data_IF_175071836366
#
_entry.id   IF_175071836366
#
_cell.length_a   1.000
_cell.length_b   1.000
_cell.length_c   1.000
_cell.angle_alpha   90.00
_cell.angle_beta   90.00
_cell.angle_gamma   90.00
#
_symmetry.space_group_name_H-M   'P 1'
#
loop_
_entity.id
_entity.type
_entity.pdbx_description
1 polymer ?
#
# COMPACT_ATOMS: atom_id res chain seq x y z
N UNK A 1 -15.66 2.07 11.30
CA UNK A 1 -16.19 3.11 12.41
C UNK A 1 -17.34 2.84 12.78
N UNK A 2 -18.48 1.44 12.58
CA UNK A 2 -19.80 1.54 12.72
C UNK A 2 -19.60 1.08 14.57
N UNK A 3 -18.39 0.06 14.54
CA UNK A 3 -18.78 -0.21 15.82
C UNK A 3 -18.30 0.91 16.81
N UNK A 4 -17.58 1.71 16.63
CA UNK A 4 -17.14 3.05 17.58
C UNK A 4 -18.90 4.06 17.00
N UNK A 5 -18.63 4.10 16.62
CA UNK A 5 -20.62 4.96 16.52
C UNK A 5 -21.11 4.30 17.56
N UNK A 6 -21.76 3.20 17.77
CA UNK A 6 -22.82 2.09 18.58
C UNK A 6 -22.24 2.40 19.17
N UNK A 7 -20.95 2.26 20.39
CA UNK A 7 -20.54 2.31 21.39
C UNK A 7 -20.79 3.82 22.22
N UNK A 8 -20.54 4.79 21.02
CA UNK A 8 -20.81 6.34 21.76
C UNK A 8 -21.85 6.16 22.29
N UNK A 9 -23.09 5.70 20.91
CA UNK A 9 -24.69 6.41 20.98
C UNK A 9 -24.85 5.31 22.48
N UNK A 10 -24.53 4.03 22.63
CA UNK A 10 -24.91 3.44 24.31
C UNK A 10 -24.54 4.32 25.18
N UNK A 11 -23.12 4.63 25.24
CA UNK A 11 -22.66 5.12 26.23
C UNK A 11 -23.47 6.74 26.74
N UNK A 12 -23.89 7.47 26.10
CA UNK A 12 -24.81 8.57 25.78
C UNK A 12 -26.42 8.23 26.39
N UNK A 13 -26.77 7.02 25.78
CA UNK A 13 -27.82 6.50 26.47
C UNK A 13 -27.82 6.18 28.13
N UNK A 14 -26.79 5.37 28.51
CA UNK A 14 -26.40 4.96 29.92
C UNK A 14 -26.16 6.40 29.96
N UNK A 15 -25.58 7.16 29.74
CA UNK A 15 -25.15 8.78 30.61
C UNK A 15 -26.76 9.35 30.99
N UNK A 16 -27.97 8.75 29.85
CA UNK A 16 -29.43 9.44 30.53
C UNK A 16 -30.13 8.63 31.86
N UNK A 17 -29.80 7.37 31.97
CA UNK A 17 -30.26 6.21 32.07
C UNK A 17 -29.67 6.25 33.73
N UNK A 18 -28.02 6.41 34.55
CA UNK A 18 -27.54 6.93 35.35
C UNK A 18 -27.02 7.81 35.85
N UNK A 19 -27.30 9.10 36.62
CA UNK A 19 -27.30 10.04 36.31
C UNK A 19 -26.19 10.46 37.49
N UNK A 20 -26.06 9.06 38.45
CA UNK A 20 -24.38 9.44 39.00
C UNK A 20 -23.34 8.71 38.19
N UNK A 21 -23.40 8.17 36.87
CA UNK A 21 -21.98 8.42 36.82
C UNK A 21 -21.99 9.11 35.24
N UNK A 22 -23.12 9.66 35.19
CA UNK A 22 -23.16 10.89 33.94
C UNK A 22 -22.02 11.65 33.24
N UNK A 23 -20.95 11.82 34.17
CA UNK A 23 -19.86 12.11 33.30
C UNK A 23 -18.79 11.33 33.18
N UNK A 24 -18.39 10.59 33.61
CA UNK A 24 -18.10 9.10 32.95
C UNK A 24 -18.63 8.20 31.91
N UNK A 25 -19.63 8.04 31.70
CA UNK A 25 -20.14 8.31 29.95
C UNK A 25 -20.16 9.05 29.11
N UNK A 26 -20.30 10.64 29.97
CA UNK A 26 -20.06 11.47 28.57
C UNK A 26 -18.58 11.63 28.31
N UNK A 27 -17.56 11.35 29.39
CA UNK A 27 -15.80 10.83 28.62
C UNK A 27 -15.79 10.56 27.92
N UNK A 28 -16.59 8.94 27.80
CA UNK A 28 -16.42 7.62 26.76
C UNK A 28 -16.80 7.86 25.47
N UNK A 29 -18.03 8.36 25.59
CA UNK A 29 -18.54 8.77 24.46
C UNK A 29 -17.61 9.89 23.83
N UNK A 30 -17.15 10.67 24.45
CA UNK A 30 -16.46 11.85 23.57
C UNK A 30 -15.12 11.36 23.03
N UNK A 31 -14.76 10.44 23.86
CA UNK A 31 -13.65 9.32 23.28
C UNK A 31 -13.89 8.82 21.61
N UNK A 32 -14.92 8.18 21.79
CA UNK A 32 -15.47 7.11 21.12
C UNK A 32 -15.78 8.22 19.85
N UNK A 33 -16.40 9.37 19.41
CA UNK A 33 -16.14 10.69 18.87
C UNK A 33 -14.93 11.03 18.40
N UNK A 34 -14.11 10.83 18.83
CA UNK A 34 -12.83 11.45 18.47
C UNK A 34 -12.13 10.60 17.52
N UNK A 35 -12.18 9.21 18.08
CA UNK A 35 -11.54 7.90 17.58
C UNK A 35 -12.67 7.58 16.32
N UNK A 36 -13.79 7.90 15.79
CA UNK A 36 -14.69 7.85 14.84
C UNK A 36 -14.13 9.10 14.10
N UNK A 37 -14.26 10.41 14.25
CA UNK A 37 -13.80 11.35 13.43
C UNK A 37 -12.11 11.03 12.97
N UNK A 38 -11.41 10.83 13.66
CA UNK A 38 -9.76 10.56 13.18
C UNK A 38 -9.82 9.70 12.59
N UNK A 39 -10.24 8.09 12.27
CA UNK A 39 -10.50 7.05 12.00
C UNK A 39 -10.77 6.92 10.59
N UNK A 40 -12.06 8.17 10.45
CA UNK A 40 -12.84 8.53 8.95
C UNK A 40 -11.93 9.06 7.78
N UNK A 41 -10.84 9.88 8.62
CA UNK A 41 -9.80 10.65 8.00
C UNK A 41 -8.63 9.88 7.83
N UNK A 42 -8.43 8.46 8.40
CA UNK A 42 -7.52 7.86 7.84
C UNK A 42 -8.12 7.25 7.02
N UNK A 43 -8.99 6.46 6.70
CA UNK A 43 -9.41 5.67 5.96
C UNK A 43 -9.90 6.23 4.53
N UNK A 44 -9.94 8.06 4.99
CA UNK A 44 -10.06 7.78 3.26
C UNK A 44 -8.15 8.01 2.98
N UNK A 45 -7.24 8.30 3.59
CA UNK A 45 -6.24 8.40 3.19
C UNK A 45 -5.56 6.94 2.91
N UNK A 46 -6.13 5.81 3.12
CA UNK A 46 -6.05 4.38 2.97
C UNK A 46 -6.64 3.99 1.69
N UNK A 47 -7.77 4.87 1.49
CA UNK A 47 -8.66 4.40 0.42
C UNK A 47 -7.51 5.34 -1.13
N UNK A 48 -7.31 6.44 -0.82
CA UNK A 48 -6.26 7.33 -1.55
C UNK A 48 -5.10 6.03 -2.17
N UNK A 49 -4.69 5.63 -0.84
CA UNK A 49 -3.06 4.97 -1.19
C UNK A 49 -3.61 3.54 -1.97
N UNK A 50 -4.05 3.09 -1.89
CA UNK A 50 -4.93 2.16 -2.58
C UNK A 50 -5.13 2.40 -3.93
N UNK A 51 -6.07 3.19 -4.13
CA UNK A 51 -6.48 3.70 -5.69
C UNK A 51 -5.55 4.09 -6.17
N UNK A 52 -4.31 4.69 -5.86
CA UNK A 52 -3.68 5.22 -6.62
C UNK A 52 -2.15 3.99 -7.04
N UNK A 53 -2.63 3.22 -5.87
CA UNK A 53 -1.70 1.93 -6.26
C UNK A 53 -2.16 1.07 -7.31
N UNK A 54 -3.19 0.94 -7.16
CA UNK A 54 -4.35 -0.09 -8.09
C UNK A 54 -4.00 0.70 -9.86
N UNK A 55 -4.16 2.18 -9.50
CA UNK A 55 -3.66 2.31 -10.75
C UNK A 55 -2.41 2.34 -11.21
N UNK A 56 -1.47 2.19 -10.27
CA UNK A 56 -0.09 2.08 -10.50
C UNK A 56 -0.18 0.61 -11.81
N UNK A 57 -0.44 -0.49 -10.56
CA UNK A 57 -0.58 -1.32 -10.86
C UNK A 57 -1.91 -1.85 -12.53
N UNK A 58 -2.47 -1.43 -12.63
CA UNK A 58 -4.26 -2.12 -13.25
C UNK A 58 -3.57 -1.29 -14.51
N UNK A 59 -2.91 0.02 -14.79
CA UNK A 59 -2.82 0.94 -16.07
C UNK A 59 -1.17 1.11 -16.42
N UNK A 60 -0.34 1.40 -15.68
CA UNK A 60 1.00 1.48 -15.95
C UNK A 60 1.74 0.18 -15.91
N UNK A 61 1.36 -0.76 -15.09
CA UNK A 61 2.37 -1.32 -15.36
C UNK A 61 1.76 -2.56 -16.56
N UNK A 62 0.04 -2.82 -16.85
CA UNK A 62 -0.13 -3.55 -17.30
C UNK A 62 0.12 -2.75 -19.02
N UNK A 63 -0.29 -1.40 -19.31
CA UNK A 63 0.62 -1.13 -20.41
C UNK A 63 2.02 -1.24 -20.98
N UNK A 64 3.00 -1.52 -20.10
CA UNK A 64 4.43 -2.09 -20.21
C UNK A 64 3.88 -3.22 -20.50
N UNK A 65 3.18 -4.54 -19.52
CA UNK A 65 3.24 -5.73 -20.19
C UNK A 65 2.36 -6.09 -21.24
N UNK A 66 1.58 -4.91 -21.74
CA UNK A 66 1.04 -5.24 -23.25
C UNK A 66 2.17 -5.38 -24.31
N UNK A 67 3.22 -3.92 -24.20
CA UNK A 67 4.74 -3.99 -24.69
C UNK A 67 5.33 -5.25 -25.21
N UNK A 68 5.17 -5.30 -24.04
CA UNK A 68 6.36 -7.25 -23.49
C UNK A 68 5.33 -8.41 -24.67
N UNK A 69 4.43 -8.78 -24.09
CA UNK A 69 3.91 -9.55 -25.08
C UNK A 69 3.39 -9.28 -26.42
N UNK A 70 3.63 -8.32 -26.66
CA UNK A 70 3.80 -7.62 -28.53
C UNK A 70 5.30 -8.48 -28.78
N UNK A 71 6.50 -7.97 -28.38
CA UNK A 71 7.44 -7.69 -28.44
C UNK A 71 7.85 -9.74 -28.65
N UNK A 72 7.31 -10.48 -27.57
CA UNK A 72 7.46 -11.91 -27.62
C UNK A 72 6.90 -12.70 -28.83
N UNK A 73 5.84 -12.01 -29.11
CA UNK A 73 4.99 -12.72 -30.27
C UNK A 73 6.31 -12.45 -31.53
N UNK A 74 6.53 -11.09 -31.62
CA UNK A 74 7.68 -10.61 -33.01
C UNK A 74 8.38 -11.07 -32.63
N UNK A 75 9.20 -11.52 -31.60
CA UNK A 75 10.87 -12.46 -31.06
C UNK A 75 10.32 -13.83 -32.14
N UNK A 76 8.96 -14.40 -31.40
CA UNK A 76 9.12 -15.48 -32.00
C UNK A 76 8.39 -15.71 -33.51
N UNK A 77 8.05 -14.87 -34.37
CA UNK A 77 7.68 -14.64 -35.71
C UNK A 77 9.00 -14.45 -36.36
N UNK A 78 10.00 -13.46 -35.95
CA UNK A 78 10.55 -13.29 -36.56
C UNK A 78 12.06 -14.69 -36.50
N UNK A 79 11.93 -15.39 -35.08
CA UNK A 79 13.02 -16.82 -35.06
C UNK A 79 11.82 -18.10 -36.08
N UNK A 80 10.90 -17.73 -36.21
CA UNK A 80 10.12 -18.67 -36.90
C UNK A 80 10.85 -18.45 -38.28
N UNK A 81 10.59 -17.35 -39.11
CA UNK A 81 11.04 -16.49 -40.48
C UNK A 81 11.93 -16.82 -40.22
N UNK A 82 13.26 -16.72 -39.20
CA UNK A 82 14.51 -17.01 -40.16
C UNK A 82 15.17 -18.62 -39.62
N UNK A 83 14.33 -19.46 -39.23
CA UNK A 83 14.63 -20.83 -39.42
C UNK A 83 14.25 -21.02 -40.72
N UNK A 84 13.16 -20.85 -41.42
CA UNK A 84 12.30 -21.36 -42.66
C UNK A 84 13.51 -20.66 -43.39
N UNK A 85 14.18 -18.93 -43.59
CA UNK A 85 15.01 -19.00 -44.41
C UNK A 85 16.58 -19.94 -44.53
N UNK A 86 16.76 -20.44 -43.18
CA UNK A 86 18.13 -20.84 -43.30
C UNK A 86 17.97 -22.16 -44.20
N UNK A 87 16.60 -22.80 -44.15
CA UNK A 87 15.99 -23.62 -45.33
C UNK A 87 15.94 -23.81 -46.17
N UNK A 88 16.20 -22.88 -46.81
CA UNK A 88 16.47 -21.99 -48.24
C UNK A 88 16.89 -22.86 -49.11
N UNK A 89 16.57 -23.81 -50.48
CA UNK A 89 17.83 -24.38 -51.33
C UNK A 89 17.91 -22.61 -52.38
N UNK A 90 19.07 -22.36 -52.55
CA UNK A 90 19.23 -21.40 -53.80
C UNK A 90 18.35 -21.45 -54.89
N UNK A 91 17.36 -21.10 -55.14
CA UNK A 91 16.57 -20.88 -56.06
C UNK A 91 15.36 -19.34 -55.72
N UNK A 92 14.51 -19.36 -56.93
CA UNK A 92 13.79 -18.43 -57.48
C UNK A 92 12.77 -17.68 -56.31
N UNK A 93 12.75 -18.28 -55.24
CA UNK A 93 11.50 -18.15 -54.40
C UNK A 93 12.42 -17.13 -53.16
N UNK A 94 13.66 -16.69 -53.04
CA UNK A 94 14.17 -15.86 -52.21
C UNK A 94 13.53 -14.58 -52.36
N UNK A 95 13.14 -13.65 -53.42
CA UNK A 95 12.96 -12.28 -53.03
C UNK A 95 11.63 -12.25 -52.33
N UNK A 96 10.73 -12.98 -52.26
CA UNK A 96 9.36 -12.73 -51.41
C UNK A 96 9.74 -12.84 -49.85
N UNK A 97 10.22 -14.06 -49.92
CA UNK A 97 10.70 -14.55 -48.62
C UNK A 97 11.79 -14.14 -47.72
N UNK A 98 12.83 -12.46 -48.28
CA UNK A 98 13.47 -11.98 -48.14
C UNK A 98 12.82 -10.87 -47.59
N UNK A 99 11.95 -10.36 -48.44
CA UNK A 99 11.00 -8.88 -47.91
C UNK A 99 10.26 -9.65 -46.56
N UNK A 100 9.38 -10.83 -46.32
CA UNK A 100 8.74 -11.08 -45.08
C UNK A 100 9.86 -11.08 -44.23
N UNK A 101 10.75 -11.54 -44.23
CA UNK A 101 11.95 -11.52 -43.19
C UNK A 101 12.39 -10.27 -42.70
N UNK A 102 12.56 -9.66 -43.81
CA UNK A 102 13.01 -8.07 -43.35
C UNK A 102 11.90 -7.45 -42.69
N UNK A 103 10.70 -7.58 -43.07
CA UNK A 103 9.31 -7.35 -42.27
C UNK A 103 9.35 -7.43 -40.65
N UNK A 104 9.60 -8.80 -40.58
CA UNK A 104 9.50 -9.29 -39.09
C UNK A 104 10.94 -8.70 -38.19
N UNK A 105 11.66 -8.88 -38.84
CA UNK A 105 13.04 -8.32 -38.44
C UNK A 105 12.81 -6.96 -37.88
N UNK A 106 12.41 -5.94 -38.83
CA UNK A 106 12.17 -4.75 -38.43
C UNK A 106 11.14 -4.33 -37.27
N UNK A 107 9.88 -5.42 -36.87
CA UNK A 107 8.95 -4.94 -36.17
C UNK A 107 9.54 -5.65 -34.82
N UNK A 108 10.28 -6.64 -34.86
CA UNK A 108 10.86 -7.08 -33.38
C UNK A 108 11.80 -6.19 -32.98
N UNK A 109 12.95 -5.86 -34.17
CA UNK A 109 13.87 -4.56 -33.65
C UNK A 109 13.46 -3.13 -32.54
N UNK A 110 11.91 -2.83 -33.85
CA UNK A 110 11.32 -1.76 -33.25
C UNK A 110 10.79 -1.98 -31.25
N UNK A 111 10.10 -2.99 -31.75
CA UNK A 111 9.26 -3.51 -30.36
C UNK A 111 10.33 -3.65 -29.06
N UNK A 112 11.08 -4.38 -29.21
CA UNK A 112 12.41 -4.39 -28.96
C UNK A 112 12.76 -3.03 -28.02
N UNK A 113 13.39 -2.04 -28.93
CA UNK A 113 13.70 -0.56 -28.58
C UNK A 113 12.41 0.09 -27.84
N UNK A 114 10.96 -0.70 -27.89
CA UNK A 114 10.27 0.16 -27.46
C UNK A 114 10.00 0.07 -26.24
N UNK A 115 10.06 -1.80 -26.32
CA UNK A 115 10.22 -2.44 -24.10
C UNK A 115 11.10 -1.69 -23.43
N UNK A 116 12.32 -1.89 -24.33
CA UNK A 116 13.70 -1.21 -23.22
C UNK A 116 13.39 0.62 -22.70
N UNK A 117 12.88 1.30 -23.82
CA UNK A 117 12.07 2.55 -23.30
C UNK A 117 10.72 2.43 -22.49
N UNK A 118 9.45 2.01 -22.86
CA UNK A 118 8.64 1.65 -21.50
C UNK A 118 9.20 1.00 -19.77
N UNK A 119 10.29 0.32 -20.30
CA UNK A 119 10.91 -0.49 -18.93
C UNK A 119 11.32 0.74 -18.14
N UNK A 120 12.40 1.17 -18.84
CA UNK A 120 13.13 2.60 -17.70
C UNK A 120 12.05 3.51 -17.47
N UNK A 121 10.74 3.75 -18.12
CA UNK A 121 9.82 5.17 -17.86
C UNK A 121 8.74 4.29 -16.87
N UNK A 122 8.77 3.00 -16.90
CA UNK A 122 7.75 2.47 -15.45
C UNK A 122 8.95 2.47 -14.53
N UNK A 123 10.16 2.13 -14.53
CA UNK A 123 10.73 2.00 -13.27
C UNK A 123 10.69 3.73 -12.90
N UNK A 124 10.76 4.68 -12.96
CA UNK A 124 11.04 5.92 -13.12
C UNK A 124 9.93 6.67 -12.43
N UNK A 125 8.58 6.04 -12.94
CA UNK A 125 6.92 6.54 -12.62
C UNK A 125 6.96 5.19 -10.88
N UNK A 126 7.37 4.16 -11.50
CA UNK A 126 7.13 3.09 -10.20
C UNK A 126 7.72 3.44 -8.78
N UNK A 127 8.78 4.08 -9.20
CA UNK A 127 9.95 4.55 -7.68
C UNK A 127 9.61 6.07 -7.11
N UNK A 128 8.92 6.89 -8.40
CA UNK A 128 8.21 8.40 -7.72
C UNK A 128 6.99 8.23 -7.39
N UNK A 129 5.96 7.27 -7.92
CA UNK A 129 4.78 7.04 -7.32
C UNK A 129 5.10 6.23 -6.30
N UNK A 130 5.51 5.11 -5.84
CA UNK A 130 5.62 4.49 -4.48
C UNK A 130 6.63 5.17 -3.37
N UNK A 131 7.55 6.17 -3.85
CA UNK A 131 8.27 7.22 -2.38
C UNK A 131 7.08 8.16 -2.20
N UNK A 132 6.55 8.59 -2.77
CA UNK A 132 5.41 9.28 -2.74
C UNK A 132 4.19 9.08 -1.97
N UNK A 133 3.76 7.67 -2.52
CA UNK A 133 2.51 6.97 -1.74
C UNK A 133 2.95 6.40 -0.35
N UNK A 134 4.05 5.66 -0.13
CA UNK A 134 4.69 5.10 1.09
C UNK A 134 4.32 6.30 2.39
N UNK A 135 5.46 7.44 1.83
CA UNK A 135 5.09 8.07 2.71
C UNK A 135 4.30 9.16 3.20
N UNK A 136 2.75 9.07 2.23
CA UNK A 136 1.87 9.26 2.98
C UNK A 136 0.96 8.34 3.61
N UNK A 137 1.34 7.68 3.75
CA UNK A 137 0.67 6.30 3.98
C UNK A 137 0.87 6.37 5.70
N UNK A 138 2.38 6.16 5.61
CA UNK A 138 3.37 6.35 6.99
C UNK A 138 3.01 7.72 7.48
N UNK A 139 2.87 9.08 7.32
CA UNK A 139 2.04 9.99 7.58
C UNK A 139 0.64 9.92 8.29
N UNK A 140 0.02 9.44 7.67
CA UNK A 140 -1.64 9.29 7.64
C UNK A 140 -1.47 8.38 8.89
N UNK A 141 -0.99 7.34 9.16
CA UNK A 141 -0.90 6.40 10.13
C UNK A 141 -0.48 7.41 11.57
N UNK A 142 0.76 8.06 10.87
CA UNK A 142 1.53 8.68 12.37
C UNK A 142 0.24 9.33 12.69
N UNK A 143 0.13 10.07 12.15
CA UNK A 143 -0.90 11.68 12.27
C UNK A 143 -2.04 11.20 13.00
N UNK A 144 -2.48 9.61 13.00
CA UNK A 144 -4.06 9.17 13.45
C UNK A 144 -3.84 8.73 14.87
N UNK A 145 -2.32 8.19 15.06
CA UNK A 145 -1.93 7.84 16.36
C UNK A 145 -1.52 8.79 16.86
N UNK A 146 -0.78 10.27 16.65
CA UNK A 146 -0.19 11.44 17.34
C UNK A 146 -2.10 12.09 17.58
N UNK A 147 -3.00 12.69 16.84
CA UNK A 147 -3.94 13.12 17.61
C UNK A 147 -4.85 12.46 17.76
N UNK A 148 -4.50 10.95 18.12
CA UNK A 148 -5.78 10.62 19.50
C UNK A 148 -4.33 10.40 20.33
N UNK A 149 -3.33 10.64 20.81
CA UNK A 149 -2.59 10.63 22.23
C UNK A 149 -2.90 11.91 22.99
N UNK A 150 -2.59 13.05 21.70
CA UNK A 150 -3.58 14.47 22.94
C UNK A 150 -4.63 13.95 23.90
N UNK A 151 -5.68 13.35 22.87
CA UNK A 151 -6.77 13.03 23.65
C UNK A 151 -6.42 11.51 25.11
N UNK A 152 -5.17 10.75 24.79
CA UNK A 152 -5.50 9.89 25.85
C UNK A 152 -4.54 10.87 27.17
N UNK A 153 -3.35 11.20 26.43
CA UNK A 153 -2.47 12.33 27.80
C UNK A 153 -3.19 12.71 28.49
N UNK A 154 -4.74 13.68 28.07
CA UNK A 154 -5.52 14.69 29.02
C UNK A 154 -5.92 13.53 29.69
N UNK A 155 -6.37 12.39 29.62
CA UNK A 155 -7.28 10.90 29.74
C UNK A 155 -5.94 10.40 31.02
N UNK A 156 -4.65 10.21 30.72
CA UNK A 156 -3.76 9.78 31.61
C UNK A 156 -3.45 10.87 32.91
N UNK A 157 -3.55 11.89 32.77
CA UNK A 157 -3.18 13.14 33.66
C UNK A 157 -3.99 12.98 34.72
N UNK A 158 -5.48 12.36 34.53
CA UNK A 158 -6.53 12.60 35.46
C UNK A 158 -6.21 10.79 36.03
N UNK A 159 -5.83 9.96 35.63
CA UNK A 159 -5.34 8.87 36.47
C UNK A 159 -3.77 8.69 37.57
N UNK A 160 -3.56 9.86 37.94
CA UNK A 160 -2.42 10.22 38.36
C UNK A 160 -1.22 9.29 37.95
N UNK A 161 -1.27 8.38 37.04
CA UNK A 161 -0.10 7.41 36.24
C UNK A 161 0.33 8.85 35.89
N UNK A 162 1.60 9.11 36.73
CA UNK A 162 3.13 9.28 36.31
C UNK A 162 3.71 7.94 36.05
N UNK A 163 3.53 7.88 34.43
CA UNK A 163 4.53 7.12 33.48
C UNK A 163 5.47 7.44 34.21
N UNK A 164 6.33 6.41 35.11
CA UNK A 164 7.78 6.81 35.53
C UNK A 164 8.92 6.60 34.36
N UNK A 165 9.35 7.65 33.14
CA UNK A 165 9.93 7.74 32.15
C UNK A 165 11.40 7.16 33.02
N UNK A 166 11.53 6.14 33.58
CA UNK A 166 13.39 5.44 34.48
C UNK A 166 12.56 4.19 34.83
N UNK A 167 12.35 3.53 33.38
CA UNK A 167 12.87 1.78 33.54
C UNK A 167 13.77 1.56 31.95
N UNK A 168 14.88 2.39 31.86
CA UNK A 168 16.44 2.35 31.65
C UNK A 168 16.95 1.40 32.47
N UNK A 169 16.75 0.38 33.57
CA UNK A 169 17.37 0.15 34.69
C UNK A 169 16.29 -1.37 34.75
N UNK A 170 16.65 -2.03 33.95
CA UNK A 170 16.10 -3.94 34.18
C UNK A 170 17.53 -4.10 34.81
N UNK A 171 17.37 -4.19 36.19
CA UNK A 171 18.26 -4.72 36.44
C UNK A 171 17.15 -5.11 38.47
N UNK A 172 16.84 -6.45 38.44
CA UNK A 172 16.31 -7.27 40.06
C UNK A 172 15.36 -6.46 40.77
N UNK A 173 14.25 -6.79 40.40
CA UNK A 173 12.84 -7.37 40.98
C UNK A 173 12.42 -8.82 40.69
N UNK A 174 12.84 -9.54 41.64
CA UNK A 174 12.18 -11.02 41.50
C UNK A 174 10.67 -10.50 41.69
N UNK A 175 9.56 -11.51 40.75
CA UNK A 175 8.82 -11.48 40.89
C UNK A 175 8.01 -11.45 42.27
N UNK A 176 6.63 -11.37 42.28
CA UNK A 176 5.78 -11.61 43.59
C UNK A 176 5.76 -13.63 43.87
N UNK A 177 6.07 -14.23 42.71
CA UNK A 177 5.29 -15.66 42.15
C UNK A 177 6.89 -15.97 42.83
N UNK A 178 7.89 -16.06 42.69
CA UNK A 178 9.32 -16.35 43.33
C UNK A 178 9.61 -16.46 44.56
N UNK A 179 8.85 -15.38 45.44
CA UNK A 179 8.61 -15.03 46.58
C UNK A 179 7.79 -16.20 47.36
N UNK A 180 6.82 -17.23 46.49
CA UNK A 180 6.04 -17.86 47.59
C UNK A 180 6.45 -19.64 47.74
N UNK A 181 7.58 -19.49 46.72
CA UNK A 181 7.78 -20.90 46.49
C UNK A 181 9.32 -21.42 47.51
N UNK A 182 9.68 -20.83 48.47
CA UNK A 182 10.25 -21.07 49.83
C UNK A 182 10.32 -21.02 51.07
#
# INVERSE_FOLDING_TARGET
MQTQRVLCDQFLELKQKSFLLCDEFSYNAETQRVLVRNGEILLNALHYFISTLNTLCTKTIEDTMTTIRLYEIARLEYDACRTEMELLSPGSQMNEKQDEFQKYKEKYEQLKCDVSIKLKFLDENQTKVMKKQLLLFHNAIAAYFSGNKEALDATMKQFNLKVNSNDDNIQDKKSFLEQLNH
#
